data_IF_643067167809
#
_entry.id   IF_643067167809
#
_cell.length_a   1.000
_cell.length_b   1.000
_cell.length_c   1.000
_cell.angle_alpha   90.00
_cell.angle_beta   90.00
_cell.angle_gamma   90.00
#
_symmetry.space_group_name_H-M   'P 1'
#
loop_
_entity.id
_entity.type
_entity.pdbx_description
1 polymer ?
#
# COMPACT_ATOMS: atom_id res chain seq x y z
N UNK A 1 10.49 8.05 5.24
CA UNK A 1 9.10 8.52 5.87
C UNK A 1 8.29 8.15 7.45
N UNK A 2 9.17 6.31 7.21
CA UNK A 2 8.66 5.26 8.44
C UNK A 2 8.93 5.61 9.62
N UNK A 3 9.55 6.45 10.00
CA UNK A 3 10.37 7.03 11.35
C UNK A 3 9.71 8.40 11.39
N UNK A 4 9.12 9.28 10.73
CA UNK A 4 9.59 10.85 10.80
C UNK A 4 7.80 11.44 11.21
N UNK A 5 7.86 11.61 12.45
CA UNK A 5 6.99 12.37 13.26
C UNK A 5 5.88 13.28 12.54
N UNK A 6 6.56 14.45 11.82
CA UNK A 6 6.46 15.53 10.64
C UNK A 6 5.16 15.06 9.99
N UNK A 7 5.62 13.84 9.46
CA UNK A 7 4.46 13.36 8.06
C UNK A 7 3.33 12.68 9.24
N UNK A 8 3.81 11.60 9.72
CA UNK A 8 2.89 10.41 10.26
C UNK A 8 2.10 11.17 11.54
N UNK A 9 2.58 11.63 12.23
CA UNK A 9 1.51 12.24 13.51
C UNK A 9 1.14 13.56 12.82
N UNK A 10 2.13 15.15 12.74
CA UNK A 10 2.03 16.28 12.56
C UNK A 10 0.86 16.67 11.56
N UNK A 11 1.41 15.83 10.54
CA UNK A 11 0.32 16.56 9.01
C UNK A 11 -0.57 15.24 9.41
N UNK A 12 -0.14 14.22 8.79
CA UNK A 12 -0.96 13.09 9.14
C UNK A 12 -2.32 13.39 9.76
N UNK A 13 -1.94 13.42 10.95
CA UNK A 13 -2.79 12.88 12.40
C UNK A 13 -3.47 14.38 12.83
N UNK A 14 -3.05 15.20 13.00
CA UNK A 14 -3.37 16.95 13.79
C UNK A 14 -3.64 17.85 12.45
N UNK A 15 -2.90 17.94 11.47
CA UNK A 15 -3.40 18.82 10.40
C UNK A 15 -4.34 18.25 9.48
N UNK A 16 -3.87 17.19 8.94
CA UNK A 16 -5.33 16.30 8.40
C UNK A 16 -6.31 15.45 8.84
N UNK A 17 -6.19 15.19 9.87
CA UNK A 17 -7.25 14.63 10.78
C UNK A 17 -7.18 12.52 10.79
N UNK A 18 -6.45 12.48 10.05
CA UNK A 18 -6.00 10.99 9.70
C UNK A 18 -6.55 10.03 10.54
N UNK A 19 -7.35 9.45 10.70
CA UNK A 19 -7.61 8.19 12.34
C UNK A 19 -7.68 6.82 11.81
N UNK A 20 -6.90 6.07 10.77
CA UNK A 20 -6.68 5.37 10.60
C UNK A 20 -5.64 4.36 10.78
N UNK A 21 -5.63 3.30 10.28
CA UNK A 21 -4.10 2.63 10.72
C UNK A 21 -3.60 3.20 9.48
N UNK A 22 -1.58 3.47 9.97
CA UNK A 22 -1.02 3.23 9.01
C UNK A 22 0.25 2.26 9.14
N UNK A 23 0.25 1.66 7.79
CA UNK A 23 1.02 0.49 7.46
C UNK A 23 2.40 0.93 6.78
N UNK A 24 3.58 0.17 7.12
CA UNK A 24 4.49 0.03 6.46
C UNK A 24 4.57 -0.22 5.13
N UNK A 25 5.92 0.15 4.08
CA UNK A 25 5.97 -0.57 2.58
C UNK A 25 7.07 -1.58 3.15
N UNK A 26 7.05 -2.71 2.30
CA UNK A 26 8.09 -3.77 2.63
C UNK A 26 9.18 -3.29 2.88
N UNK A 27 9.63 -3.38 4.54
CA UNK A 27 10.82 -3.66 4.91
C UNK A 27 11.22 -1.83 5.20
N UNK A 28 10.41 -1.05 5.59
CA UNK A 28 10.51 0.17 5.53
C UNK A 28 10.80 0.71 6.56
N UNK A 29 10.56 0.13 7.70
CA UNK A 29 11.31 -0.27 9.22
C UNK A 29 12.30 -0.76 9.83
N UNK A 30 12.82 -1.92 8.55
CA UNK A 30 14.28 -1.86 8.84
C UNK A 30 15.38 -1.14 8.11
N UNK A 31 14.66 -1.23 6.92
CA UNK A 31 15.31 0.26 6.56
C UNK A 31 16.06 1.21 6.57
N UNK A 32 15.47 1.66 7.81
CA UNK A 32 15.94 3.19 9.27
C UNK A 32 17.53 2.71 9.66
N UNK A 33 17.44 1.65 9.78
CA UNK A 33 19.09 1.25 10.46
C UNK A 33 19.98 0.51 9.36
N UNK A 34 19.45 0.05 8.21
CA UNK A 34 20.08 -0.72 7.00
C UNK A 34 20.52 0.07 5.96
N UNK A 35 19.79 1.05 6.05
CA UNK A 35 19.81 2.01 4.50
C UNK A 35 20.06 3.48 4.77
N UNK A 36 19.05 3.74 5.76
CA UNK A 36 18.79 5.27 5.98
C UNK A 36 19.83 5.98 7.44
N UNK A 37 20.44 4.52 8.07
CA UNK A 37 21.46 5.21 9.20
C UNK A 37 20.41 6.30 10.08
N UNK A 38 19.02 6.38 10.39
CA UNK A 38 18.53 7.24 11.16
C UNK A 38 18.28 6.67 12.95
N UNK A 39 18.26 4.91 12.48
CA UNK A 39 18.67 4.19 14.04
C UNK A 39 19.87 3.46 13.59
N UNK A 40 20.43 3.32 15.18
CA UNK A 40 21.12 2.24 14.62
C UNK A 40 21.45 0.77 14.81
N UNK A 41 19.81 0.11 15.27
CA UNK A 41 20.17 -1.45 15.25
C UNK A 41 18.45 -1.69 14.66
N UNK A 42 17.54 -2.39 14.67
CA UNK A 42 16.73 -2.94 14.48
C UNK A 42 15.47 -2.32 15.93
N UNK A 43 15.74 -2.11 17.34
CA UNK A 43 15.24 -1.99 18.08
C UNK A 43 14.90 -0.45 18.39
N UNK A 44 16.14 0.51 17.79
CA UNK A 44 16.28 1.74 17.65
C UNK A 44 15.02 1.69 16.16
N UNK A 45 15.25 0.91 15.35
CA UNK A 45 13.94 1.42 13.97
C UNK A 45 12.77 1.26 14.65
N UNK A 46 12.28 0.14 15.42
CA UNK A 46 10.91 -0.14 15.74
C UNK A 46 10.76 0.91 16.89
N UNK A 47 11.15 1.36 18.18
CA UNK A 47 11.27 2.69 18.65
C UNK A 47 10.72 3.98 17.94
N UNK A 48 11.38 3.98 16.88
CA UNK A 48 11.75 5.24 15.86
C UNK A 48 10.77 5.21 15.12
N UNK A 49 9.79 4.26 14.48
CA UNK A 49 8.64 4.08 13.59
C UNK A 49 7.45 4.42 14.36
N UNK A 50 7.28 3.09 15.35
CA UNK A 50 5.98 3.33 16.13
C UNK A 50 5.72 4.83 16.61
N UNK A 51 6.51 5.07 17.88
CA UNK A 51 6.59 6.64 17.66
C UNK A 51 6.26 7.34 17.22
N UNK A 52 7.02 7.41 15.73
CA UNK A 52 6.33 8.30 14.42
C UNK A 52 4.89 8.51 14.06
N UNK A 53 4.43 7.14 14.53
CA UNK A 53 2.91 6.77 14.51
C UNK A 53 2.81 6.33 13.28
N UNK A 54 3.73 5.34 12.93
CA UNK A 54 3.48 3.89 12.12
C UNK A 54 2.73 2.64 12.54
N UNK A 55 2.00 1.97 12.70
CA UNK A 55 1.24 1.18 13.64
C UNK A 55 1.40 -0.26 13.08
N UNK A 56 1.60 -0.45 11.88
CA UNK A 56 1.85 -1.93 11.43
C UNK A 56 3.04 -2.41 10.17
N UNK A 57 4.00 -2.91 10.80
CA UNK A 57 5.45 -3.31 10.24
C UNK A 57 4.28 -4.62 9.18
N UNK A 58 5.64 -4.29 7.85
CA UNK A 58 5.63 -5.35 6.39
C UNK A 58 6.97 -5.68 5.93
N UNK A 59 7.12 -6.59 5.59
CA UNK A 59 5.93 -8.23 5.33
C UNK A 59 5.48 -8.43 6.38
N UNK A 60 6.79 -8.82 7.52
CA UNK A 60 7.16 -9.45 8.23
C UNK A 60 7.34 -8.98 9.85
N UNK A 61 7.23 -9.53 11.33
CA UNK A 61 7.46 -9.28 12.31
C UNK A 61 9.02 -8.81 12.35
N UNK A 62 9.70 -8.18 11.65
CA UNK A 62 11.25 -7.77 11.89
C UNK A 62 12.05 -7.21 12.81
N UNK A 63 11.52 -5.94 12.66
CA UNK A 63 11.92 -4.92 14.08
C UNK A 63 10.80 -4.74 15.04
N UNK A 64 9.88 -5.01 14.73
CA UNK A 64 8.77 -4.56 15.91
C UNK A 64 8.81 -5.94 17.05
N UNK A 65 9.05 -6.96 16.89
CA UNK A 65 9.51 -8.28 17.74
C UNK A 65 10.42 -7.55 18.88
N UNK A 66 11.02 -6.73 18.78
CA UNK A 66 12.13 -5.67 19.97
C UNK A 66 11.74 -4.87 20.84
N UNK A 67 9.72 -4.59 20.28
CA UNK A 67 9.44 -3.48 21.33
C UNK A 67 8.56 -4.53 22.76
N UNK A 68 8.81 -5.82 22.84
CA UNK A 68 8.34 -6.47 24.14
C UNK A 68 9.77 -6.11 24.82
N UNK A 69 10.69 -6.10 24.59
CA UNK A 69 11.79 -6.02 24.91
C UNK A 69 12.30 -4.33 25.96
N UNK A 70 11.71 -3.73 24.77
CA UNK A 70 11.72 -1.75 24.53
C UNK A 70 10.43 -1.43 25.72
N UNK A 71 9.75 -2.11 25.71
CA UNK A 71 8.65 -2.04 26.93
C UNK A 71 8.95 -2.17 28.31
N UNK A 72 9.83 -3.81 28.07
CA UNK A 72 10.39 -4.16 29.53
C UNK A 72 11.21 -3.50 30.58
N UNK A 73 12.40 -2.87 29.22
CA UNK A 73 13.22 -1.80 29.94
C UNK A 73 12.75 -0.31 30.01
N UNK A 74 11.56 0.00 29.68
CA UNK A 74 11.10 1.24 29.60
C UNK A 74 11.73 2.15 28.92
N UNK A 75 12.66 1.47 28.16
CA UNK A 75 12.76 2.86 26.75
C UNK A 75 11.34 3.20 25.77
N UNK A 76 10.28 2.45 25.66
CA UNK A 76 9.28 2.79 25.17
C UNK A 76 8.21 2.71 26.10
N UNK A 77 7.02 3.44 26.06
CA UNK A 77 6.11 3.57 26.79
C UNK A 77 5.15 2.65 26.36
N UNK A 78 4.16 1.75 26.67
CA UNK A 78 3.03 1.06 26.71
C UNK A 78 2.12 1.62 26.05
N UNK A 79 1.79 2.66 26.14
CA UNK A 79 0.65 3.69 25.68
C UNK A 79 0.89 3.65 24.02
N UNK A 80 2.53 3.74 23.78
CA UNK A 80 2.38 3.91 22.37
C UNK A 80 1.63 2.88 21.73
N UNK A 81 2.43 1.41 22.13
CA UNK A 81 1.68 0.11 21.00
C UNK A 81 0.36 0.36 21.37
N UNK A 82 -0.49 0.44 22.77
CA UNK A 82 -1.92 0.70 22.89
C UNK A 82 -2.53 1.41 21.82
N UNK A 83 -1.77 2.68 21.64
CA UNK A 83 -2.49 3.58 20.86
C UNK A 83 -2.41 3.39 18.52
N UNK A 84 -1.14 2.29 18.96
CA UNK A 84 -1.39 1.58 17.46
C UNK A 84 -2.47 0.77 17.49
N UNK A 85 -2.30 -0.62 18.32
CA UNK A 85 -3.04 -1.50 18.56
C UNK A 85 -4.83 -1.05 18.58
N UNK A 86 -5.12 -0.01 19.06
CA UNK A 86 -6.61 0.49 18.77
C UNK A 86 -6.62 1.14 17.57
N UNK A 87 -5.96 1.28 16.93
CA UNK A 87 -6.14 2.07 15.53
C UNK A 87 -6.55 0.78 14.86
N UNK A 88 -5.34 -0.21 15.28
CA UNK A 88 -5.68 -1.30 13.95
C UNK A 88 -7.00 -2.20 14.43
N UNK A 89 -7.56 -2.18 15.53
CA UNK A 89 -8.52 -3.09 16.26
C UNK A 89 -9.98 -2.24 16.02
N UNK A 90 -9.41 -0.98 15.64
CA UNK A 90 -10.92 -0.15 15.58
C UNK A 90 -11.41 -0.21 13.80
N UNK A 91 -10.51 -0.53 13.07
CA UNK A 91 -10.49 -0.67 11.90
C UNK A 91 -11.02 -1.77 11.61
N UNK A 92 -10.31 -3.70 12.38
CA UNK A 92 -10.91 -4.69 12.41
C UNK A 92 -12.51 -5.07 12.78
N UNK A 93 -13.35 -4.01 13.51
CA UNK A 93 -14.42 -3.97 14.15
C UNK A 93 -15.45 -3.27 13.11
N UNK A 94 -14.72 -1.86 12.26
CA UNK A 94 -15.16 -1.29 11.20
C UNK A 94 -16.37 -2.05 10.15
N UNK A 95 -15.01 -2.97 10.13
CA UNK A 95 -14.68 -4.48 8.82
C UNK A 95 -15.67 -5.29 9.31
N UNK A 96 -16.47 -5.47 10.54
CA UNK A 96 -17.08 -6.67 11.00
C UNK A 96 -16.33 -8.13 11.03
N UNK A 97 -14.87 -7.66 11.15
CA UNK A 97 -14.01 -9.18 10.87
C UNK A 97 -14.14 -10.14 12.73
N UNK A 98 -14.94 -9.67 13.74
CA UNK A 98 -14.61 -10.21 14.42
C UNK A 98 -16.19 -11.24 14.59
N UNK A 99 -17.60 -10.89 13.73
CA UNK A 99 -18.68 -11.74 13.81
C UNK A 99 -18.13 -12.36 12.32
N UNK A 100 -17.46 -11.77 11.11
CA UNK A 100 -17.44 -12.38 10.04
C UNK A 100 -16.04 -12.16 9.73
N UNK A 101 -15.20 -12.72 9.78
CA UNK A 101 -13.97 -12.87 9.20
C UNK A 101 -13.76 -12.93 7.48
N UNK A 102 -14.66 -14.15 7.21
CA UNK A 102 -14.24 -14.91 6.02
C UNK A 102 -15.07 -14.83 5.03
N UNK A 103 -14.80 -14.99 4.07
CA UNK A 103 -15.48 -15.03 3.09
C UNK A 103 -15.78 -16.35 2.32
N UNK A 104 -16.54 -16.59 1.88
CA UNK A 104 -17.32 -17.48 0.81
C UNK A 104 -16.35 -17.37 -0.34
N UNK A 105 -15.20 -18.24 -0.57
CA UNK A 105 -13.75 -18.63 -1.37
C UNK A 105 -14.62 -19.16 -2.78
N UNK A 106 -15.43 -20.07 -2.61
CA UNK A 106 -15.99 -20.42 -4.01
C UNK A 106 -17.22 -19.35 -4.83
N UNK A 107 -17.42 -17.89 -4.13
CA UNK A 107 -18.26 -17.54 -5.30
C UNK A 107 -17.05 -16.61 -5.85
N UNK A 108 -16.35 -16.42 -5.34
CA UNK A 108 -14.35 -15.98 -6.12
C UNK A 108 -14.90 -16.07 -7.58
N UNK A 109 -14.77 -17.35 -7.99
CA UNK A 109 -14.60 -17.39 -9.93
C UNK A 109 -15.73 -16.73 -10.34
N UNK A 110 -17.16 -16.57 -9.73
CA UNK A 110 -18.34 -15.84 -10.25
C UNK A 110 -18.36 -14.74 -10.72
N UNK A 111 -17.16 -14.04 -9.64
CA UNK A 111 -16.76 -12.42 -9.26
C UNK A 111 -15.75 -11.72 -10.42
N UNK A 112 -15.09 -13.00 -10.65
CA UNK A 112 -13.78 -12.50 -11.37
C UNK A 112 -13.89 -12.33 -12.87
N UNK A 113 -13.17 -11.24 -13.77
CA UNK A 113 -13.04 -11.40 -15.40
C UNK A 113 -14.68 -11.41 -15.72
N UNK A 114 -15.52 -10.95 -15.36
CA UNK A 114 -16.94 -10.70 -15.54
C UNK A 114 -16.54 -9.97 -16.95
N UNK A 115 -18.02 -9.84 -17.76
CA UNK A 115 -18.13 -8.90 -19.00
C UNK A 115 -18.18 -7.26 -18.24
N UNK A 116 -18.50 -7.22 -17.29
CA UNK A 116 -18.55 -5.60 -17.03
C UNK A 116 -17.14 -5.35 -16.61
N UNK A 117 -16.44 -6.10 -16.04
CA UNK A 117 -15.09 -5.61 -15.69
C UNK A 117 -14.73 -5.59 -16.79
N UNK A 118 -14.30 -6.07 -17.87
CA UNK A 118 -13.72 -6.97 -19.16
C UNK A 118 -13.78 -5.52 -20.05
N UNK A 119 -15.15 -4.81 -20.28
CA UNK A 119 -15.62 -3.96 -20.47
C UNK A 119 -15.31 -2.11 -20.07
N UNK A 120 -15.46 -2.37 -18.40
CA UNK A 120 -15.01 -1.07 -18.21
C UNK A 120 -13.04 -1.25 -18.12
N UNK A 121 -12.12 -2.50 -18.07
CA UNK A 121 -11.18 -2.28 -18.53
C UNK A 121 -10.59 -1.58 -19.81
N UNK A 122 -11.65 -2.20 -20.55
CA UNK A 122 -11.40 -1.84 -22.20
C UNK A 122 -11.48 0.17 -22.28
N UNK A 123 -12.83 0.51 -21.36
CA UNK A 123 -13.03 1.76 -21.72
C UNK A 123 -11.89 2.25 -20.78
N UNK A 124 -11.23 2.53 -19.50
CA UNK A 124 -10.11 2.85 -18.86
C UNK A 124 -9.10 2.85 -19.85
N UNK A 125 -8.62 1.99 -20.15
CA UNK A 125 -7.51 1.75 -21.47
C UNK A 125 -7.54 2.54 -22.38
N UNK A 126 -8.56 2.30 -23.12
CA UNK A 126 -8.93 3.69 -24.40
C UNK A 126 -8.77 4.93 -24.13
N UNK A 127 -9.03 5.48 -22.60
CA UNK A 127 -8.77 6.67 -22.57
C UNK A 127 -7.37 6.75 -21.89
N UNK A 128 -6.90 5.85 -21.49
CA UNK A 128 -5.34 5.86 -20.89
C UNK A 128 -4.55 6.40 -21.89
N UNK A 129 -4.41 5.66 -23.38
CA UNK A 129 -3.48 5.90 -24.64
C UNK A 129 -3.89 7.36 -24.76
N UNK A 130 -1.99 7.99 -25.11
CA UNK A 130 -2.60 9.08 -25.61
C UNK A 130 -1.61 9.16 -26.17
N UNK A 131 -2.01 10.15 -27.39
CA UNK A 131 -1.65 10.64 -28.89
C UNK A 131 -0.78 11.87 -28.88
N UNK A 132 0.62 11.40 -28.48
CA UNK A 132 1.83 12.44 -28.76
C UNK A 132 1.69 13.04 -29.60
N UNK A 133 1.84 12.39 -30.84
CA UNK A 133 2.03 13.11 -32.11
C UNK A 133 1.37 12.98 -33.37
N UNK A 134 0.27 13.08 -34.35
CA UNK A 134 -0.53 13.07 -35.51
C UNK A 134 -0.46 13.91 -36.55
N UNK A 135 0.62 13.50 -37.87
CA UNK A 135 0.85 13.94 -38.39
C UNK A 135 -0.52 13.83 -40.12
N UNK A 136 -1.67 13.98 -39.55
CA UNK A 136 -3.21 13.60 -40.03
C UNK A 136 -3.23 12.02 -40.10
N UNK A 137 -2.44 11.13 -39.91
CA UNK A 137 -3.06 9.86 -40.68
C UNK A 137 -3.25 9.08 -39.88
N UNK A 138 -3.75 9.32 -38.42
CA UNK A 138 -4.69 9.06 -37.73
C UNK A 138 -6.44 9.98 -37.55
N UNK A 139 -7.39 9.20 -37.63
CA UNK A 139 -7.47 7.95 -37.03
C UNK A 139 -7.56 7.30 -38.80
N UNK A 140 -7.06 6.00 -38.18
CA UNK A 140 -6.64 4.59 -39.85
C UNK A 140 -8.31 4.95 -40.55
N UNK A 141 -7.92 4.87 -41.94
CA UNK A 141 -9.16 4.51 -42.84
C UNK A 141 -9.05 2.67 -42.92
N UNK A 142 -10.27 2.24 -42.72
CA UNK A 142 -10.36 0.93 -42.87
C UNK A 142 -10.79 -0.10 -43.75
N UNK A 143 -11.26 0.97 -44.67
CA UNK A 143 -11.80 0.73 -45.84
C UNK A 143 -10.71 0.58 -46.85
N UNK A 144 -9.71 1.55 -47.02
CA UNK A 144 -8.42 1.68 -47.56
C UNK A 144 -7.28 0.65 -47.70
N UNK A 145 -7.09 -0.12 -46.28
CA UNK A 145 -6.13 -0.68 -45.43
C UNK A 145 -6.76 -3.14 -46.22
N UNK A 146 -5.59 -3.04 -46.33
CA UNK A 146 -5.76 -4.47 -46.69
C UNK A 146 -5.32 -5.85 -46.12
N UNK A 147 -4.06 -4.93 -45.39
CA UNK A 147 -2.92 -5.70 -44.48
C UNK A 147 -2.18 -4.91 -43.79
N UNK A 148 -1.96 -4.75 -42.21
CA UNK A 148 -1.44 -4.41 -40.98
C UNK A 148 -0.35 -5.40 -41.07
N UNK A 149 0.68 -4.66 -41.05
CA UNK A 149 2.23 -5.64 -40.05
C UNK A 149 2.15 -4.75 -38.78
N UNK A 150 1.74 -5.48 -37.98
CA UNK A 150 2.27 -5.65 -36.39
C UNK A 150 3.67 -5.85 -36.17
N UNK A 151 4.38 -5.11 -35.58
CA UNK A 151 6.43 -5.21 -35.45
C UNK A 151 6.66 -4.58 -34.11
N UNK A 152 7.08 -5.02 -33.82
CA UNK A 152 7.72 -4.26 -32.25
C UNK A 152 7.98 -5.89 -31.15
N UNK A 153 8.70 -5.87 -30.09
CA UNK A 153 8.68 -6.62 -29.13
C UNK A 153 7.84 -6.75 -28.24
N UNK A 154 6.87 -5.75 -28.03
CA UNK A 154 5.61 -5.80 -27.16
C UNK A 154 4.55 -5.72 -28.04
N UNK A 155 4.38 -6.45 -29.39
CA UNK A 155 3.67 -6.90 -30.25
C UNK A 155 2.49 -7.53 -29.84
N UNK A 156 3.30 -8.62 -28.98
CA UNK A 156 2.69 -10.13 -28.73
C UNK A 156 3.65 -10.89 -27.62
N UNK A 157 3.52 -9.82 -26.74
CA UNK A 157 4.41 -10.43 -25.25
C UNK A 157 3.61 -10.39 -24.10
#
# INVERSE_FOLDING_TARGET
CAGSPAILTELLRDELGFRGAVVADYFAVSQLFQNHRTAADAAQAAAQALSAGLDVELPSLDCYQELPGLVGSGRLAEDVIDGAVARVLAQKFQLGLFERPYVDAARAAACFETDDQRTLARRAAAKGVCVLTNDGVLPLDRGALRKVAVIGPHADD
#
